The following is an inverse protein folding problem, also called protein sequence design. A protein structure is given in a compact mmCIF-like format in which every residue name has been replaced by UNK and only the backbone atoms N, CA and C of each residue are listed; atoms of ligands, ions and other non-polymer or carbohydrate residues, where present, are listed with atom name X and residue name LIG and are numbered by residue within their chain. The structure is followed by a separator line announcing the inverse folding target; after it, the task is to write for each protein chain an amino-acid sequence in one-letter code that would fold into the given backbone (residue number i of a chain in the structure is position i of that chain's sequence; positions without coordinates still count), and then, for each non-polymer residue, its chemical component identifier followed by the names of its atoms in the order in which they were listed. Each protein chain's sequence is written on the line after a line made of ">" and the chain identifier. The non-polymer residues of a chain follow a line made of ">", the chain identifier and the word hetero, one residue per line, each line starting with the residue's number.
data_IF_944524730798
#
_entry.id   IF_944524730798
#
_cell.length_a   1.000
_cell.length_b   1.000
_cell.length_c   1.000
_cell.angle_alpha   90.00
_cell.angle_beta   90.00
_cell.angle_gamma   90.00
#
_symmetry.space_group_name_H-M   'P 1'
#
loop_
_entity.id
_entity.type
_entity.pdbx_description
1 polymer ?
#
# COMPACT_ATOMS: atom_id res chain seq x y z
N UNK A 1 7.34 -25.59 -3.42
CA UNK A 1 6.33 -24.49 -3.72
C UNK A 1 6.58 -23.22 -2.99
N UNK A 2 6.51 -22.04 -3.83
CA UNK A 2 6.45 -20.69 -2.76
C UNK A 2 5.71 -20.57 -2.07
N UNK A 3 5.95 -20.85 0.01
CA UNK A 3 5.06 -21.34 0.31
C UNK A 3 4.40 -19.62 0.88
N UNK A 4 4.72 -18.51 0.26
CA UNK A 4 4.74 -17.17 0.59
C UNK A 4 4.14 -16.43 -0.61
N UNK A 5 2.84 -15.59 0.05
CA UNK A 5 2.08 -14.89 -0.94
C UNK A 5 2.60 -13.06 -0.52
N UNK A 6 2.88 -12.87 -1.66
CA UNK A 6 3.46 -11.30 -1.14
C UNK A 6 2.62 -10.34 -1.67
N UNK A 7 1.81 -9.29 -1.73
CA UNK A 7 1.06 -8.33 -1.79
C UNK A 7 1.47 -7.36 -1.93
N UNK A 8 1.63 -6.37 -2.80
CA UNK A 8 1.92 -4.76 -3.14
C UNK A 8 0.76 -3.98 -3.04
N UNK A 9 1.05 -2.95 -2.16
CA UNK A 9 -0.34 -2.16 -2.12
C UNK A 9 0.27 -0.60 -2.17
N UNK A 10 -0.25 0.24 -3.06
CA UNK A 10 0.58 1.57 -3.20
C UNK A 10 -0.71 2.53 -1.97
N UNK A 11 0.12 3.37 -1.60
CA UNK A 11 -1.57 4.77 -0.85
C UNK A 11 -1.97 4.69 -1.40
N UNK A 12 -3.32 5.76 -0.55
CA UNK A 12 -4.60 6.04 -1.00
C UNK A 12 -3.44 7.23 -1.34
N UNK A 13 -4.92 8.06 -2.18
CA UNK A 13 -4.97 9.46 -3.07
C UNK A 13 -4.22 10.58 -2.06
N UNK A 14 -3.86 11.58 -2.26
CA UNK A 14 -3.09 12.95 -1.40
C UNK A 14 -3.68 14.11 -2.76
N UNK A 15 -3.53 15.38 -1.51
CA UNK A 15 -4.23 16.50 -2.55
C UNK A 15 -3.09 17.02 -3.90
N UNK A 16 -1.94 16.42 -3.24
CA UNK A 16 -0.59 16.38 -5.11
C UNK A 16 -1.11 15.23 -6.27
N UNK A 17 -1.57 13.83 -5.73
CA UNK A 17 -2.05 13.07 -6.66
C UNK A 17 -3.42 13.95 -7.28
N UNK A 18 -4.18 14.53 -7.06
CA UNK A 18 -5.24 14.84 -7.33
C UNK A 18 -5.11 16.03 -8.23
N UNK A 19 -4.32 17.05 -8.15
CA UNK A 19 -3.80 17.86 -9.17
C UNK A 19 -2.14 17.58 -10.28
N UNK A 20 -2.29 16.22 -9.80
CA UNK A 20 -0.99 15.77 -10.96
C UNK A 20 0.28 16.02 -10.49
N UNK A 21 0.41 16.06 -9.44
CA UNK A 21 1.83 16.67 -9.00
C UNK A 21 3.32 15.69 -8.68
N UNK A 22 3.92 16.01 -8.92
CA UNK A 22 5.12 14.87 -8.62
C UNK A 22 5.58 15.25 -7.37
N UNK A 23 5.27 14.50 -6.04
CA UNK A 23 6.07 14.41 -4.69
C UNK A 23 7.21 13.72 -4.29
N UNK A 24 7.61 13.02 -4.69
CA UNK A 24 8.93 12.54 -4.30
C UNK A 24 9.04 11.91 -3.12
N UNK A 25 9.83 12.63 -2.38
CA UNK A 25 9.87 12.90 -0.98
C UNK A 25 9.09 13.61 0.35
N UNK A 26 8.45 14.70 -0.18
CA UNK A 26 7.27 15.63 -0.04
C UNK A 26 6.68 14.62 1.16
N UNK A 27 5.96 15.00 2.66
CA UNK A 27 5.87 14.23 3.58
C UNK A 27 4.39 14.66 3.13
N UNK A 28 3.34 14.20 2.45
CA UNK A 28 2.32 14.43 2.20
C UNK A 28 0.83 13.72 2.67
N UNK A 29 0.06 13.80 3.37
CA UNK A 29 -0.98 12.72 4.31
C UNK A 29 -1.82 12.82 3.03
N UNK A 30 -2.91 11.59 3.16
CA UNK A 30 -4.09 10.99 2.31
C UNK A 30 -4.79 12.26 2.44
N UNK A 31 -6.03 12.36 0.84
CA UNK A 31 -6.89 13.23 1.24
C UNK A 31 -8.26 12.50 1.90
N UNK A 32 -9.57 13.11 2.05
CA UNK A 32 -10.63 12.17 2.37
C UNK A 32 -10.83 10.77 1.33
N UNK A 33 -10.78 11.17 -0.07
CA UNK A 33 -10.76 9.96 -1.04
C UNK A 33 -9.77 8.76 -0.80
N UNK A 34 -8.69 8.98 -0.17
CA UNK A 34 -7.29 8.68 -0.37
C UNK A 34 -7.50 7.61 1.33
N UNK A 35 -8.27 8.43 2.25
CA UNK A 35 -9.16 7.77 3.23
C UNK A 35 -10.09 6.51 3.04
N UNK A 36 -10.72 6.87 2.58
CA UNK A 36 -11.58 5.98 1.87
C UNK A 36 -11.15 4.81 1.45
N UNK A 37 -10.22 5.23 0.00
CA UNK A 37 -9.14 4.03 0.17
C UNK A 37 -8.64 3.21 0.66
N UNK A 38 -8.18 3.76 1.39
CA UNK A 38 -7.51 2.89 2.68
C UNK A 38 -8.13 1.95 3.64
N UNK A 39 -9.37 2.69 4.05
CA UNK A 39 -10.11 1.83 4.95
C UNK A 39 -10.86 0.67 3.98
N UNK A 40 -11.11 0.89 2.44
CA UNK A 40 -11.24 -0.52 1.69
C UNK A 40 -10.35 -1.25 1.59
N UNK A 41 -9.41 -1.38 1.60
CA UNK A 41 -7.93 -2.67 1.69
C UNK A 41 -8.21 -3.50 2.66
N UNK A 42 -8.09 -3.10 4.08
CA UNK A 42 -7.78 -3.99 5.13
C UNK A 42 -9.40 -5.52 4.83
N UNK A 43 -10.16 -5.26 4.98
CA UNK A 43 -11.19 -5.84 4.83
C UNK A 43 -11.00 -7.30 3.35
N UNK A 44 -10.71 -6.21 2.69
CA UNK A 44 -10.24 -6.84 0.86
C UNK A 44 -9.37 -7.92 1.13
N UNK A 45 -8.10 -7.62 2.10
CA UNK A 45 -6.68 -8.30 2.30
C UNK A 45 -7.09 -9.59 2.91
N UNK A 46 -8.13 -9.17 3.73
CA UNK A 46 -7.94 -10.56 4.49
C UNK A 46 -9.18 -11.82 4.44
N UNK A 47 -9.57 -11.28 3.21
CA UNK A 47 -10.43 -12.11 2.35
C UNK A 47 -9.85 -12.97 1.54
N UNK A 48 -8.26 -12.60 1.28
CA UNK A 48 -7.86 -13.37 0.03
C UNK A 48 -7.08 -14.28 1.44
N UNK A 49 -6.19 -13.76 2.16
CA UNK A 49 -5.44 -14.41 2.91
C UNK A 49 -5.03 -14.06 4.46
N UNK A 50 -4.97 -14.40 5.78
CA UNK A 50 -4.22 -13.99 6.70
C UNK A 50 -2.94 -13.60 6.40
N UNK A 51 -3.28 -12.32 6.62
CA UNK A 51 -1.56 -11.31 6.90
C UNK A 51 -1.11 -11.43 8.28
N UNK A 52 0.52 -11.68 7.83
CA UNK A 52 1.66 -12.43 9.04
C UNK A 52 2.59 -11.04 9.39
N UNK A 53 2.36 -9.96 8.42
CA UNK A 53 3.35 -8.79 8.40
C UNK A 53 2.94 -7.76 7.32
N UNK A 54 3.00 -6.67 8.07
CA UNK A 54 2.86 -5.40 7.08
C UNK A 54 4.08 -4.45 7.34
N UNK A 55 5.24 -3.90 6.32
CA UNK A 55 5.81 -3.43 5.82
C UNK A 55 5.55 -1.99 5.31
N UNK A 56 5.78 -1.02 5.34
CA UNK A 56 5.51 0.30 5.06
C UNK A 56 6.87 1.06 5.27
N UNK A 57 6.74 2.43 4.37
CA UNK A 57 7.61 3.52 4.13
C UNK A 57 7.30 4.43 5.36
N UNK A 58 8.15 5.26 5.58
CA UNK A 58 8.18 6.46 6.87
C UNK A 58 7.09 7.49 6.27
N UNK A 59 6.80 7.47 4.99
CA UNK A 59 6.28 8.75 4.72
C UNK A 59 4.67 8.66 4.98
N UNK A 60 4.00 10.06 5.48
CA UNK A 60 2.95 10.01 6.33
C UNK A 60 1.41 9.12 5.30
N UNK A 61 1.52 9.63 4.16
CA UNK A 61 0.52 8.89 2.81
C UNK A 61 0.65 6.87 3.07
N UNK A 62 1.79 6.73 3.31
CA UNK A 62 2.03 5.43 3.28
C UNK A 62 1.56 4.68 4.39
N UNK A 63 1.84 5.06 5.51
CA UNK A 63 1.65 4.91 7.33
C UNK A 63 0.41 5.25 7.14
N UNK A 64 -0.37 6.18 6.84
CA UNK A 64 -1.76 6.44 7.14
C UNK A 64 -3.25 4.78 6.30
N UNK A 65 -2.31 4.39 4.74
CA UNK A 65 -2.79 3.65 4.29
C UNK A 65 -2.64 2.10 4.97
N UNK A 66 -1.54 2.04 5.51
CA UNK A 66 -0.82 0.84 6.04
C UNK A 66 -1.29 0.03 7.59
N UNK A 67 -1.69 1.62 8.24
CA UNK A 67 -2.63 1.76 9.40
C UNK A 67 -4.13 1.36 9.40
N UNK A 68 -5.06 1.78 8.20
CA UNK A 68 -6.17 1.41 7.74
C UNK A 68 -6.00 -0.27 7.38
N UNK A 69 -5.39 -0.74 7.09
CA UNK A 69 -5.06 -2.50 6.77
C UNK A 69 -4.63 -3.42 8.03
N UNK A 70 -3.79 -2.52 8.98
CA UNK A 70 -3.21 -3.19 10.01
C UNK A 70 -4.90 -2.97 11.32
N UNK A 71 -5.38 -2.24 11.32
CA UNK A 71 -6.32 -2.31 12.15
C UNK A 71 -7.59 -3.24 11.64
N UNK A 72 -7.65 -3.96 10.61
CA UNK A 72 -8.69 -4.86 9.91
C UNK A 72 -7.05 -6.50 10.55
N UNK A 73 -6.17 -6.29 10.09
CA UNK A 73 -5.37 -7.41 10.17
C UNK A 73 -4.53 -8.22 11.45
N UNK A 74 -5.16 -7.69 12.58
CA UNK A 74 -4.48 -7.70 14.17
C UNK A 74 -2.80 -8.28 14.17
N UNK A 75 -2.26 -6.94 13.34
CA UNK A 75 -0.68 -6.92 13.01
C UNK A 75 -0.38 -5.40 13.18
N UNK A 76 0.56 -4.95 13.18
CA UNK A 76 1.31 -4.33 13.42
C UNK A 76 2.37 -3.58 12.20
N UNK A 77 2.29 -2.25 11.84
CA UNK A 77 3.02 -1.90 10.88
C UNK A 77 4.34 -1.42 11.36
N UNK A 78 5.46 -2.15 10.24
CA UNK A 78 6.88 -2.16 10.31
C UNK A 78 7.31 -1.02 9.51
N UNK A 79 7.92 -0.51 9.94
CA UNK A 79 8.66 0.72 9.13
C UNK A 79 9.97 1.18 8.73
N UNK A 80 10.26 0.38 7.43
CA UNK A 80 11.27 0.31 6.41
C UNK A 80 11.88 1.68 5.67
N UNK A 81 12.72 2.10 5.76
CA UNK A 81 13.28 3.90 5.00
C UNK A 81 13.27 3.19 3.55
N UNK A 82 14.19 1.86 3.25
CA UNK A 82 14.24 1.48 2.04
C UNK A 82 13.14 1.29 1.14
N UNK A 83 12.32 1.14 1.74
CA UNK A 83 10.77 1.11 0.80
C UNK A 83 10.26 3.04 0.29
N UNK A 84 10.71 3.74 0.77
CA UNK A 84 11.01 5.14 0.48
C UNK A 84 11.34 5.28 -1.30
N UNK A 85 9.96 5.35 -2.04
CA UNK A 85 10.58 5.09 -3.32
C UNK A 85 11.17 6.32 -3.93
N UNK A 86 12.68 6.07 -4.30
CA UNK A 86 13.32 6.79 -5.39
C UNK A 86 13.50 6.34 -6.91
N UNK A 87 13.03 7.17 -7.53
CA UNK A 87 13.10 7.74 -8.80
C UNK A 87 13.24 6.34 -9.69
N UNK A 88 12.06 5.28 -9.97
CA UNK A 88 12.10 5.06 -11.91
C UNK A 88 11.85 5.60 -12.75
N UNK A 89 13.09 6.38 -13.52
CA UNK A 89 12.44 6.49 -14.85
C UNK A 89 12.15 5.71 -15.54
N UNK A 90 10.57 5.67 -15.82
CA UNK A 90 10.06 4.77 -16.45
C UNK A 90 8.62 5.18 -16.62
N UNK A 91 8.44 5.52 -17.99
CA UNK A 91 7.02 6.56 -18.34
C UNK A 91 5.70 6.05 -17.89
N UNK A 92 5.85 5.57 -17.09
CA UNK A 92 4.64 5.07 -16.75
C UNK A 92 3.82 4.43 -15.08
N UNK A 93 4.81 4.99 -14.43
CA UNK A 93 4.90 4.08 -12.86
C UNK A 93 4.70 5.26 -12.05
N UNK A 94 3.54 6.10 -11.97
CA UNK A 94 3.14 6.81 -10.47
C UNK A 94 2.76 6.47 -9.05
N UNK A 95 4.24 6.66 -8.62
CA UNK A 95 4.26 6.87 -7.07
C UNK A 95 3.52 5.52 -6.42
N UNK A 96 4.23 4.40 -6.41
CA UNK A 96 4.31 3.13 -5.94
C UNK A 96 5.13 3.47 -4.85
N UNK A 97 4.23 3.87 -3.03
CA UNK A 97 4.67 2.89 -1.92
C UNK A 97 4.10 1.63 -1.54
N UNK A 98 4.79 0.94 -1.25
CA UNK A 98 4.60 -0.64 -1.42
C UNK A 98 4.65 -0.79 0.49
N UNK A 99 2.84 -0.87 0.43
CA UNK A 99 2.69 -1.71 1.40
C UNK A 99 3.01 -3.58 1.35
N UNK A 100 4.14 -4.41 2.19
CA UNK A 100 4.29 -5.46 2.14
C UNK A 100 3.35 -6.49 2.77
N UNK A 101 2.30 -7.47 2.29
CA UNK A 101 1.88 -8.30 3.12
C UNK A 101 1.57 -9.65 2.98
N UNK A 102 2.56 -10.17 4.13
CA UNK A 102 3.06 -11.59 3.99
C UNK A 102 2.07 -12.85 4.18
N UNK A 103 1.21 -13.41 3.28
CA UNK A 103 0.31 -14.42 3.66
C UNK A 103 0.66 -15.95 4.03
N UNK A 104 -0.32 -16.69 4.42
CA UNK A 104 0.09 -17.92 4.77
C UNK A 104 -0.99 -19.42 4.31
N UNK A 105 -1.26 -18.91 3.11
CA UNK A 105 -1.44 -20.20 2.65
C UNK A 105 -1.30 -20.46 0.70
N UNK A 106 -1.17 -21.55 0.50
CA UNK A 106 -1.13 -22.20 -0.72
C UNK A 106 -2.18 -21.43 -1.58
N UNK A 107 -1.63 -21.52 -3.04
CA UNK A 107 -2.22 -21.22 -4.57
C UNK A 107 -2.24 -19.44 -4.94
N UNK A 108 -1.50 -19.09 -5.74
CA UNK A 108 -1.51 -18.30 -6.80
C UNK A 108 -1.06 -16.48 -6.21
N UNK A 109 0.37 -16.07 -6.86
CA UNK A 109 0.35 -14.80 -7.55
C UNK A 109 -1.09 -14.28 -7.62
N UNK A 110 -2.04 -13.59 -7.29
CA UNK A 110 -2.97 -12.91 -7.93
C UNK A 110 -2.98 -11.33 -7.90
N UNK A 111 -2.92 -11.02 -9.56
CA UNK A 111 -2.48 -9.68 -9.61
C UNK A 111 -4.39 -9.23 -9.12
N UNK A 112 -4.64 -8.61 -8.18
CA UNK A 112 -5.85 -7.69 -7.73
C UNK A 112 -5.56 -6.34 -8.10
N UNK A 113 -5.34 -5.80 -9.42
CA UNK A 113 -5.84 -4.60 -9.98
C UNK A 113 -7.02 -3.81 -9.58
N UNK A 114 -6.90 -3.93 -8.05
CA UNK A 114 -8.20 -2.55 -7.69
C UNK A 114 -7.96 -1.46 -8.78
N UNK A 115 -9.20 -1.16 -9.36
CA UNK A 115 -9.17 -0.03 -10.13
C UNK A 115 -9.83 1.21 -10.07
N UNK A 116 -9.13 1.45 -9.06
CA UNK A 116 -9.43 2.96 -7.81
C UNK A 116 -7.88 3.89 -8.13
N UNK A 117 -7.43 3.94 -9.56
CA UNK A 117 -6.69 5.23 -9.99
C UNK A 117 -7.41 6.20 -10.94
N UNK A 118 -7.32 7.18 -10.14
CA UNK A 118 -7.29 8.18 -10.82
C UNK A 118 -6.80 9.37 -10.19
#
# INVERSE_FOLDING_TARGET
>A
MPDHLLTLVRHGRTHANAGGLLQGHVDNELDPIGIDQAAMLGPALVRVAPVARIISSPLRRAQQTATAIAEHCGTDVETDVRWIFVRLVASRWRSLTCVYVRQSTTSCVRRTEATWWW
#
